data_IF_006141686534
#
_entry.id   IF_006141686534
#
_cell.length_a   1.000
_cell.length_b   1.000
_cell.length_c   1.000
_cell.angle_alpha   90.00
_cell.angle_beta   90.00
_cell.angle_gamma   90.00
#
_symmetry.space_group_name_H-M   'P 1'
#
loop_
_entity.id
_entity.type
_entity.pdbx_description
1 polymer ?
#
# COMPACT_ATOMS: atom_id res chain seq x y z
N UNK A 1 -5.42 -3.92 -16.88
CA UNK A 1 -4.18 -3.41 -17.03
C UNK A 1 -2.86 -3.90 -16.20
N UNK A 2 -2.34 -3.67 -16.54
CA UNK A 2 -1.02 -4.11 -15.36
C UNK A 2 -0.71 -3.43 -14.50
N UNK A 3 -0.35 -3.70 -13.42
CA UNK A 3 -0.68 -3.43 -11.90
C UNK A 3 0.22 -3.80 -10.92
N UNK A 4 1.06 -2.61 -10.14
CA UNK A 4 1.58 -2.51 -8.95
C UNK A 4 0.77 -3.06 -8.06
N UNK A 5 1.03 -3.52 -7.37
CA UNK A 5 0.44 -4.17 -5.89
C UNK A 5 1.19 -3.36 -5.18
N UNK A 6 1.04 -2.39 -3.76
CA UNK A 6 1.56 -1.62 -2.71
C UNK A 6 0.97 -2.73 -1.61
N UNK A 7 1.71 -2.94 -1.17
CA UNK A 7 1.88 -4.25 -0.37
C UNK A 7 2.37 -3.23 1.55
N UNK A 8 1.71 -3.63 2.17
CA UNK A 8 2.13 -3.31 3.64
C UNK A 8 2.32 -4.53 4.66
N UNK A 9 2.05 -5.97 3.76
CA UNK A 9 2.02 -7.26 4.78
C UNK A 9 1.03 -7.53 5.45
N UNK A 10 -0.17 -6.49 5.49
CA UNK A 10 -1.86 -7.21 6.09
C UNK A 10 -2.78 -7.48 5.12
N UNK A 11 -3.34 -8.06 5.83
CA UNK A 11 -4.83 -8.86 5.37
C UNK A 11 -5.34 -7.37 3.99
N UNK A 12 -5.50 -6.40 4.49
CA UNK A 12 -6.11 -5.23 3.57
C UNK A 12 -5.17 -5.39 1.82
N UNK A 13 -3.72 -5.23 1.94
CA UNK A 13 -2.96 -5.72 0.84
C UNK A 13 -3.41 -6.77 0.15
N UNK A 14 -3.58 -7.62 1.07
CA UNK A 14 -3.93 -9.35 0.12
C UNK A 14 -5.33 -9.05 -0.66
N UNK A 15 -6.44 -8.27 0.37
CA UNK A 15 -7.41 -9.06 -0.07
C UNK A 15 -8.24 -7.44 -1.40
N UNK A 16 -7.00 -6.48 -1.53
CA UNK A 16 -7.24 -5.75 -2.85
C UNK A 16 -6.72 -6.29 -3.86
N UNK A 17 -5.86 -6.87 -3.74
CA UNK A 17 -4.76 -7.45 -4.58
C UNK A 17 -5.79 -8.81 -5.57
N UNK A 18 -6.27 -9.64 -4.39
CA UNK A 18 -7.66 -10.41 -4.89
C UNK A 18 -8.55 -9.46 -5.77
N UNK A 19 -9.20 -8.63 -5.18
CA UNK A 19 -10.06 -7.75 -6.19
C UNK A 19 -9.76 -7.04 -7.20
N UNK A 20 -8.17 -6.62 -7.62
CA UNK A 20 -7.86 -6.59 -8.62
C UNK A 20 -7.97 -7.33 -9.74
N UNK A 21 -7.35 -8.82 -9.80
CA UNK A 21 -7.51 -10.07 -10.41
C UNK A 21 -8.77 -10.17 -10.45
N UNK A 22 -10.11 -9.98 -10.01
CA UNK A 22 -11.25 -10.38 -9.79
C UNK A 22 -12.20 -9.04 -10.99
N UNK A 23 -11.18 -8.02 -10.79
CA UNK A 23 -11.47 -7.08 -11.49
C UNK A 23 -11.25 -7.49 -13.10
N UNK A 24 -10.67 -8.35 -13.15
CA UNK A 24 -9.50 -8.66 -14.66
C UNK A 24 -8.26 -7.71 -14.87
N UNK A 25 -7.64 -7.44 -14.26
CA UNK A 25 -6.12 -7.05 -13.58
C UNK A 25 -5.23 -7.56 -13.55
N UNK A 26 -3.97 -7.39 -13.91
CA UNK A 26 -3.08 -8.36 -13.84
C UNK A 26 -2.14 -8.07 -13.00
N UNK A 27 -1.73 -8.11 -11.52
CA UNK A 27 -0.79 -7.92 -11.31
C UNK A 27 0.44 -8.35 -11.59
N UNK A 28 1.76 -7.51 -11.86
CA UNK A 28 2.66 -7.84 -12.78
C UNK A 28 4.10 -7.13 -11.85
N UNK A 29 4.15 -6.46 -10.34
CA UNK A 29 4.97 -6.00 -9.33
C UNK A 29 4.56 -5.97 -8.24
N UNK A 30 5.41 -6.31 -7.15
CA UNK A 30 4.93 -5.49 -5.82
C UNK A 30 5.50 -4.28 -5.76
N UNK A 31 4.87 -3.24 -4.52
CA UNK A 31 5.67 -2.43 -4.08
C UNK A 31 5.88 -1.96 -2.49
N UNK A 32 6.76 -2.10 -1.76
CA UNK A 32 6.60 -1.59 -0.49
C UNK A 32 7.60 -0.40 -0.17
N UNK A 33 6.90 0.63 0.31
CA UNK A 33 7.86 1.39 1.21
C UNK A 33 8.34 0.51 2.99
N UNK A 34 9.54 0.56 2.93
CA UNK A 34 10.22 0.52 4.32
C UNK A 34 10.53 1.51 4.91
N UNK A 35 10.48 1.60 6.65
CA UNK A 35 10.87 2.79 7.27
C UNK A 35 12.64 2.29 7.14
N UNK A 36 13.04 3.40 7.63
CA UNK A 36 14.97 3.03 7.71
C UNK A 36 14.87 1.81 9.24
N UNK A 37 16.19 1.30 8.71
CA UNK A 37 16.40 0.16 9.60
C UNK A 37 16.82 0.79 11.06
N UNK A 38 16.57 -0.03 12.30
CA UNK A 38 16.26 0.47 13.47
C UNK A 38 16.01 1.52 14.17
N UNK A 39 14.70 1.70 13.36
CA UNK A 39 13.63 2.85 14.16
C UNK A 39 12.13 2.05 13.90
N UNK A 40 11.78 1.20 14.87
CA UNK A 40 10.76 0.46 15.51
C UNK A 40 9.48 1.49 15.47
N UNK A 41 9.82 2.87 15.51
CA UNK A 41 8.74 3.85 15.84
C UNK A 41 9.56 4.62 14.93
N UNK A 42 8.59 4.71 13.96
CA UNK A 42 8.18 6.17 12.69
C UNK A 42 7.54 6.36 13.12
N UNK A 43 7.38 7.71 13.07
CA UNK A 43 6.09 8.85 12.97
C UNK A 43 4.83 8.65 11.96
N UNK A 44 5.24 7.58 10.97
CA UNK A 44 4.73 7.81 9.71
C UNK A 44 2.93 7.16 10.17
N UNK A 45 2.23 8.25 9.32
CA UNK A 45 0.60 7.53 9.30
C UNK A 45 0.79 6.95 8.08
N UNK A 46 1.47 6.72 7.30
CA UNK A 46 1.06 6.13 5.87
C UNK A 46 1.55 4.79 6.40
N UNK A 47 2.91 3.88 6.80
CA UNK A 47 3.50 2.81 6.89
C UNK A 47 3.93 2.36 8.49
N UNK A 48 3.37 1.44 8.51
CA UNK A 48 3.20 -0.07 9.61
C UNK A 48 4.39 -1.46 9.58
N UNK A 49 5.41 -1.24 10.70
CA UNK A 49 6.28 -1.69 10.54
C UNK A 49 6.55 -3.01 10.94
N UNK A 50 4.77 -3.69 11.16
CA UNK A 50 4.59 -4.86 11.43
C UNK A 50 4.85 -5.97 10.24
N UNK A 51 5.43 -6.94 9.99
CA UNK A 51 5.48 -8.35 9.02
C UNK A 51 6.45 -7.57 7.96
N UNK A 52 7.25 -7.19 8.09
CA UNK A 52 8.35 -7.05 6.94
C UNK A 52 9.13 -8.61 6.51
N UNK A 53 9.25 -9.72 7.00
CA UNK A 53 9.28 -11.03 6.84
C UNK A 53 8.21 -11.39 5.45
N UNK A 54 6.74 -10.94 5.52
CA UNK A 54 5.48 -11.31 5.33
C UNK A 54 5.64 -10.85 3.69
N UNK A 55 6.63 -9.55 3.55
CA UNK A 55 6.30 -8.92 2.46
C UNK A 55 7.11 -10.08 1.40
N UNK A 56 8.40 -10.50 1.62
CA UNK A 56 9.16 -10.92 0.91
C UNK A 56 8.86 -12.25 0.79
N UNK A 57 8.18 -12.79 1.56
CA UNK A 57 6.82 -14.17 1.21
C UNK A 57 5.64 -13.80 0.27
N UNK A 58 5.26 -12.79 0.06
CA UNK A 58 4.19 -13.03 -1.08
C UNK A 58 5.39 -12.25 -1.97
N UNK A 59 5.97 -11.78 -2.49
CA UNK A 59 7.09 -11.91 -3.67
C UNK A 59 7.48 -13.60 -4.49
N UNK A 60 7.89 -14.08 -2.86
CA UNK A 60 8.06 -15.37 -3.54
C UNK A 60 6.87 -16.29 -3.53
N UNK A 61 5.44 -16.52 -3.13
CA UNK A 61 4.45 -16.72 -3.32
C UNK A 61 3.83 -16.65 -4.84
N UNK A 62 4.00 -15.46 -5.31
CA UNK A 62 3.32 -15.13 -6.12
C UNK A 62 4.51 -14.91 -7.14
N UNK A 63 5.75 -15.51 -7.21
CA UNK A 63 6.56 -14.96 -8.12
C UNK A 63 6.69 -14.03 -9.01
N UNK A 64 6.49 -12.95 -8.26
CA UNK A 64 6.68 -11.35 -8.64
C UNK A 64 7.83 -10.32 -8.06
N UNK A 65 8.20 -9.90 -9.27
CA UNK A 65 9.41 -8.91 -9.02
C UNK A 65 8.95 -7.71 -7.69
N UNK A 66 10.11 -7.42 -6.63
CA UNK A 66 9.20 -6.32 -5.79
C UNK A 66 9.98 -5.60 -5.61
N UNK A 67 10.05 -4.22 -4.94
CA UNK A 67 10.35 -2.92 -5.57
C UNK A 67 10.35 -2.32 -3.86
N UNK A 68 11.35 -2.17 -3.63
CA UNK A 68 11.82 -1.67 -2.04
C UNK A 68 12.24 -0.61 -2.26
N UNK A 69 11.90 0.24 -1.27
CA UNK A 69 12.57 2.15 -0.56
C UNK A 69 12.15 2.20 0.24
N UNK A 70 12.92 2.40 0.95
CA UNK A 70 13.43 3.14 2.36
C UNK A 70 12.62 4.41 2.64
N UNK A 71 11.69 5.10 3.14
CA UNK A 71 11.26 6.29 3.57
C UNK A 71 12.54 6.75 4.22
N UNK A 72 12.67 8.06 3.35
CA UNK A 72 13.70 8.71 3.87
C UNK A 72 13.41 10.07 4.23
N UNK A 73 11.89 10.76 3.45
CA UNK A 73 11.14 11.81 4.17
C UNK A 73 10.38 11.58 5.57
N UNK A 74 10.03 12.73 6.23
CA UNK A 74 9.00 12.57 6.79
C UNK A 74 7.71 13.31 6.82
N UNK A 75 6.62 12.81 7.78
CA UNK A 75 5.12 13.38 7.40
C UNK A 75 5.11 15.17 7.44
N UNK A 76 5.18 15.83 6.64
CA UNK A 76 5.43 17.22 6.74
C UNK A 76 4.31 17.91 6.02
N UNK A 77 3.79 17.75 4.86
CA UNK A 77 2.25 17.69 4.27
C UNK A 77 1.44 17.08 5.24
N UNK A 78 0.54 17.48 6.00
CA UNK A 78 -0.48 16.52 6.94
C UNK A 78 -2.04 17.56 6.84
N UNK A 79 -2.10 18.28 5.14
CA UNK A 79 -3.44 18.73 5.26
C UNK A 79 -4.55 17.14 4.72
N UNK A 80 -5.66 18.32 4.38
CA UNK A 80 -6.62 17.68 4.18
C UNK A 80 -6.38 17.50 2.22
N UNK A 81 -6.17 18.17 1.75
CA UNK A 81 -4.97 18.01 0.15
C UNK A 81 -3.60 17.93 0.06
N UNK A 82 -3.08 17.14 -0.53
CA UNK A 82 -1.12 17.30 -0.36
C UNK A 82 -0.82 17.93 -1.29
N UNK A 83 0.29 18.42 -1.11
CA UNK A 83 0.97 19.76 -2.34
C UNK A 83 2.58 19.29 -1.64
N UNK A 84 3.38 18.80 -2.88
CA UNK A 84 4.55 18.35 -2.69
C UNK A 84 5.08 19.00 -1.99
N UNK A 85 6.34 18.87 -1.03
CA UNK A 85 7.22 19.34 -0.36
C UNK A 85 8.30 18.51 0.18
N UNK A 86 9.51 19.23 -0.58
CA UNK A 86 10.82 18.48 -0.07
C UNK A 86 11.33 17.71 1.22
N UNK A 87 11.98 16.40 1.14
CA UNK A 87 11.95 15.73 2.51
C UNK A 87 10.86 15.38 2.70
N UNK A 88 9.54 14.97 1.97
CA UNK A 88 8.08 14.58 2.71
C UNK A 88 8.05 13.27 1.94
N UNK A 89 7.41 12.34 2.89
CA UNK A 89 7.74 10.81 2.71
C UNK A 89 7.25 10.09 1.73
N UNK A 90 6.02 11.45 0.90
CA UNK A 90 5.14 10.98 -0.57
C UNK A 90 6.02 11.07 -1.39
N UNK A 91 6.55 11.81 -1.37
CA UNK A 91 7.74 11.74 -2.61
C UNK A 91 8.79 10.62 -2.61
N UNK A 92 9.05 10.12 -1.68
CA UNK A 92 9.76 7.92 -1.56
C UNK A 92 8.83 7.36 -2.50
N UNK A 93 6.94 7.86 -2.08
CA UNK A 93 6.15 6.85 -2.84
C UNK A 93 6.45 7.23 -4.29
N UNK A 94 6.43 8.36 -4.79
CA UNK A 94 6.44 8.82 -6.25
C UNK A 94 7.71 8.33 -6.55
N UNK A 95 8.71 8.17 -6.01
CA UNK A 95 10.28 7.79 -6.34
C UNK A 95 9.89 6.26 -6.50
N UNK A 96 9.30 5.35 -5.92
CA UNK A 96 9.31 4.08 -5.69
C UNK A 96 8.17 3.84 -6.64
N UNK A 97 7.27 3.63 -7.32
CA UNK A 97 6.06 4.30 -7.98
C UNK A 97 6.30 4.47 -9.83
N UNK A 98 7.28 5.84 -9.96
CA UNK A 98 7.85 5.99 -11.34
C UNK A 98 9.21 4.56 -11.54
N UNK A 99 9.89 4.51 -10.45
CA UNK A 99 10.85 3.03 -10.95
C UNK A 99 9.96 1.91 -11.26
N UNK A 100 8.81 1.41 -10.70
CA UNK A 100 8.07 0.56 -11.59
C UNK A 100 7.53 0.69 -12.50
N UNK A 101 6.75 2.02 -12.67
CA UNK A 101 6.73 1.98 -14.32
C UNK A 101 7.39 1.87 -14.91
N UNK A 102 8.57 2.41 -14.83
CA UNK A 102 9.41 1.77 -15.86
C UNK A 102 10.45 1.33 -16.25
N UNK A 103 10.26 0.02 -14.97
CA UNK A 103 10.86 -1.23 -15.49
C UNK A 103 9.63 -2.04 -15.74
N UNK A 104 8.17 -2.10 -15.63
CA UNK A 104 7.11 -2.76 -15.23
C UNK A 104 6.02 -2.63 -16.16
N UNK A 105 5.70 -1.33 -16.74
CA UNK A 105 5.47 -0.65 -17.85
C UNK A 105 3.92 -0.70 -17.49
N UNK A 106 3.38 -0.48 -15.84
CA UNK A 106 2.17 -0.38 -14.83
C UNK A 106 1.38 0.96 -15.47
N UNK A 107 -0.19 0.55 -15.18
CA UNK A 107 -0.95 1.28 -15.77
C UNK A 107 -1.70 1.77 -14.34
N UNK A 108 -1.44 1.07 -13.45
CA UNK A 108 -2.23 1.21 -12.22
C UNK A 108 -1.87 0.35 -11.25
N UNK A 109 -2.21 1.52 -9.85
CA UNK A 109 -1.49 1.10 -8.91
C UNK A 109 -2.67 0.73 -8.02
N UNK A 110 -2.60 -0.55 -7.20
CA UNK A 110 -3.08 -1.69 -6.13
C UNK A 110 -3.04 -1.07 -4.66
N UNK A 111 -3.93 -0.22 -4.16
CA UNK A 111 -3.98 0.33 -2.84
C UNK A 111 -4.92 -0.80 -1.81
N UNK A 112 -4.33 -1.10 -0.35
CA UNK A 112 -5.10 -1.60 0.28
C UNK A 112 -5.53 -0.27 1.33
N UNK A 113 -5.20 0.76 1.01
CA UNK A 113 -5.98 1.88 2.77
C UNK A 113 -7.28 1.63 2.15
N UNK A 114 -7.95 1.25 3.63
CA UNK A 114 -9.38 1.16 3.49
C UNK A 114 -10.42 2.56 3.82
N UNK A 115 -9.49 2.95 4.59
CA UNK A 115 -10.78 4.49 5.69
C UNK A 115 -9.61 5.76 5.83
N UNK A 116 -8.34 5.76 5.57
CA UNK A 116 -7.89 7.23 5.92
C UNK A 116 -7.62 7.50 4.89
N UNK A 117 -8.44 9.35 4.78
CA UNK A 117 -9.22 9.81 3.36
C UNK A 117 -7.25 10.45 3.02
N UNK A 118 -6.71 10.44 4.17
CA UNK A 118 -5.42 10.94 4.14
C UNK A 118 -4.31 10.08 3.28
N UNK A 119 -4.42 8.87 3.63
CA UNK A 119 -3.90 7.85 3.09
C UNK A 119 -4.01 7.80 1.30
N UNK A 120 -5.15 7.75 0.81
CA UNK A 120 -5.66 8.01 -0.38
C UNK A 120 -5.24 9.20 -1.28
N UNK A 121 -5.58 11.10 -0.83
CA UNK A 121 -5.08 11.47 -1.41
C UNK A 121 -3.90 11.79 -1.80
N UNK A 122 -3.25 11.32 -0.94
CA UNK A 122 -1.10 11.27 -1.15
C UNK A 122 -1.02 10.21 -2.11
N UNK A 123 -1.98 9.22 -2.23
CA UNK A 123 -1.34 7.89 -3.11
C UNK A 123 -1.78 8.75 -4.63
N UNK A 124 -3.43 9.17 -4.57
CA UNK A 124 -4.43 9.83 -5.73
C UNK A 124 -3.46 10.80 -6.62
N UNK A 125 -2.48 12.00 -5.44
CA UNK A 125 -2.03 13.14 -5.95
C UNK A 125 -0.59 12.29 -6.46
N UNK A 126 -0.19 11.50 -6.33
CA UNK A 126 1.16 10.54 -6.95
C UNK A 126 0.87 9.72 -7.95
N UNK A 127 -0.28 9.25 -8.11
CA UNK A 127 -0.98 8.21 -9.56
C UNK A 127 -0.89 9.39 -10.83
N UNK A 128 -1.52 10.35 -9.80
CA UNK A 128 -2.38 11.85 -10.81
C UNK A 128 -0.97 11.96 -11.90
N UNK A 129 0.48 12.75 -10.82
CA UNK A 129 1.78 12.81 -11.53
C UNK A 129 2.21 11.71 -12.66
N UNK A 130 2.19 10.48 -11.94
CA UNK A 130 2.52 9.32 -12.59
C UNK A 130 1.43 9.08 -13.83
N UNK A 131 0.09 9.41 -13.72
CA UNK A 131 -0.45 9.19 -15.36
C UNK A 131 -0.79 7.62 -14.76
N UNK A 132 -1.16 6.83 -13.70
CA UNK A 132 -1.35 6.27 -13.26
C UNK A 132 -2.57 5.84 -12.19
N UNK A 133 -3.61 4.67 -12.68
CA UNK A 133 -5.13 4.85 -12.18
C UNK A 133 -4.80 3.56 -10.60
N UNK A 134 -5.47 4.80 -9.30
CA UNK A 134 -5.43 4.23 -8.53
C UNK A 134 -6.59 3.18 -8.60
N UNK A 135 -6.30 2.26 -7.85
CA UNK A 135 -7.30 1.02 -7.47
C UNK A 135 -7.50 0.46 -6.37
N UNK A 136 -8.54 1.66 -5.18
CA UNK A 136 -8.86 1.17 -4.09
C UNK A 136 -10.00 0.93 -3.63
N UNK A 137 -10.48 -0.53 -4.13
CA UNK A 137 -11.33 -1.56 -3.99
C UNK A 137 -12.37 -0.94 -2.35
N UNK A 138 -11.36 -1.17 -1.51
CA UNK A 138 -11.74 -1.09 -0.08
C UNK A 138 -11.76 -0.08 0.25
N UNK A 139 -11.46 1.22 -0.33
CA UNK A 139 -12.32 2.66 0.33
C UNK A 139 -13.79 2.80 0.86
N UNK A 140 -13.76 2.93 1.59
CA UNK A 140 -15.32 3.57 2.29
C UNK A 140 -16.00 2.47 2.44
N UNK A 141 -15.79 0.67 2.19
CA UNK A 141 -16.08 0.37 2.53
C UNK A 141 -16.30 -0.21 4.12
N UNK A 142 -17.50 -0.86 4.61
CA UNK A 142 -18.06 -1.66 5.84
C UNK A 142 -16.83 -2.43 6.58
N UNK A 143 -16.25 -1.83 7.76
CA UNK A 143 -15.29 -3.03 8.02
C UNK A 143 -15.77 -4.34 8.48
N UNK A 144 -16.96 -4.59 9.20
CA UNK A 144 -17.80 -5.69 9.40
C UNK A 144 -18.33 -6.56 8.32
N UNK A 145 -18.73 -6.12 7.11
CA UNK A 145 -18.54 -6.66 5.45
C UNK A 145 -17.33 -6.58 4.93
N UNK A 146 -16.38 -6.29 4.69
CA UNK A 146 -15.02 -6.34 4.54
C UNK A 146 -14.33 -7.50 5.06
N UNK A 147 -14.40 -7.85 6.49
CA UNK A 147 -13.78 -8.54 7.33
C UNK A 147 -14.71 -9.91 7.08
N UNK A 148 -16.25 -10.18 6.80
CA UNK A 148 -16.48 -11.43 6.61
C UNK A 148 -16.60 -11.75 5.33
N UNK A 149 -16.45 -10.98 4.20
CA UNK A 149 -16.12 -11.44 2.81
C UNK A 149 -14.36 -11.67 2.82
N UNK A 150 -13.55 -11.04 3.56
CA UNK A 150 -12.43 -11.62 3.61
C UNK A 150 -12.39 -13.19 4.30
N UNK A 151 -12.84 -13.50 5.53
CA UNK A 151 -13.07 -14.76 5.85
C UNK A 151 -13.68 -15.57 4.66
N UNK A 152 -15.09 -15.26 4.45
CA UNK A 152 -15.34 -16.44 3.31
C UNK A 152 -14.77 -16.26 2.08
N UNK A 153 -13.99 -15.62 1.33
CA UNK A 153 -12.63 -15.97 0.56
C UNK A 153 -11.49 -16.82 1.02
N UNK A 154 -11.11 -17.02 2.05
CA UNK A 154 -10.44 -17.93 2.81
C UNK A 154 -9.27 -17.00 2.87
N UNK A 155 -9.44 -16.02 3.66
CA UNK A 155 -8.08 -14.93 3.84
C UNK A 155 -7.68 -15.72 5.59
N UNK A 156 -6.91 -16.56 5.78
CA UNK A 156 -6.55 -16.46 7.47
C UNK A 156 -5.63 -15.38 7.90
N UNK A 157 -6.06 -14.30 8.46
CA UNK A 157 -5.62 -13.63 8.92
C UNK A 157 -4.88 -13.92 10.66
N UNK A 158 -4.11 -13.59 10.76
CA UNK A 158 -3.47 -13.93 12.23
C UNK A 158 -3.41 -12.54 12.43
N UNK A 159 -3.47 -12.08 13.95
CA UNK A 159 -3.58 -10.47 14.63
C UNK A 159 -1.88 -10.22 15.27
N UNK A 160 -1.50 -9.68 14.71
CA UNK A 160 0.35 -9.62 15.05
C UNK A 160 0.51 -8.51 15.79
N UNK A 161 -0.21 -7.43 15.89
CA UNK A 161 -0.45 -6.34 16.76
C UNK A 161 -1.35 -6.00 17.01
N UNK A 162 -2.22 -5.14 18.43
CA UNK A 162 -2.81 -4.18 18.55
C UNK A 162 -2.60 -2.77 19.05
N UNK A 163 -2.96 -2.24 18.09
CA UNK A 163 -2.43 -0.37 18.80
C UNK A 163 -3.40 0.11 18.94
N UNK A 164 -4.64 -0.34 20.04
CA UNK A 164 -5.86 0.78 20.28
C UNK A 164 -5.56 1.15 21.56
N UNK A 165 -6.14 2.05 22.63
CA UNK A 165 -6.29 2.29 23.60
C UNK A 165 -7.59 2.04 23.91
N UNK A 166 -7.38 0.76 24.50
CA UNK A 166 -8.79 0.41 25.14
C UNK A 166 -9.61 1.18 25.80
N UNK A 167 -11.16 1.15 25.71
CA UNK A 167 -11.95 1.84 26.16
C UNK A 167 -12.71 0.71 27.50
#
# INVERSE_FOLDING_TARGET
>A
MKVVALISGGKDSCYNMMQCVAAGHTIVALANLRPVKNTDELDSYMYQTVGHEAIDLYAEAMDLPLYRRTIEGSSLDTGREYSQREGDEVEDLYHLLKLVKEKESVEAVSVGAILSDYQRVRVENVCARLQLQPLAYLWRRDQESLLSEMISRGIHALLIKVAAVGG
#
